data_IF_926539047085
#
_entry.id   IF_926539047085
#
_cell.length_a   1.000
_cell.length_b   1.000
_cell.length_c   1.000
_cell.angle_alpha   90.00
_cell.angle_beta   90.00
_cell.angle_gamma   90.00
#
_symmetry.space_group_name_H-M   'P 1'
#
loop_
_entity.id
_entity.type
_entity.pdbx_description
1 polymer ?
#
# COMPACT_ATOMS: atom_id res chain seq x y z
N UNK A 1 -18.84 -25.84 5.53
CA UNK A 1 -17.79 -25.10 6.01
C UNK A 1 -17.10 -24.76 4.66
N UNK A 2 -17.03 -23.13 4.20
CA UNK A 2 -15.85 -23.23 3.19
C UNK A 2 -14.37 -22.59 4.52
N UNK A 3 -13.91 -23.30 4.03
CA UNK A 3 -12.06 -22.90 4.89
C UNK A 3 -11.71 -21.71 4.80
N UNK A 4 -11.55 -20.76 5.06
CA UNK A 4 -10.91 -19.15 4.63
C UNK A 4 -9.50 -19.80 4.37
N UNK A 5 -8.96 -19.03 3.62
CA UNK A 5 -7.21 -19.31 3.12
C UNK A 5 -6.85 -18.30 3.32
N UNK A 6 -6.07 -18.34 4.43
CA UNK A 6 -5.36 -17.84 4.99
C UNK A 6 -4.15 -17.21 3.98
N UNK A 7 -4.22 -16.21 3.40
CA UNK A 7 -3.17 -16.17 2.54
C UNK A 7 -2.06 -15.47 3.42
N UNK A 8 -0.78 -15.86 3.89
CA UNK A 8 0.38 -15.13 4.18
C UNK A 8 1.25 -14.90 2.97
N UNK A 9 1.44 -13.80 2.82
CA UNK A 9 2.61 -13.17 2.00
C UNK A 9 4.03 -13.55 1.75
N UNK A 10 4.31 -14.77 1.29
CA UNK A 10 5.71 -15.84 1.54
C UNK A 10 6.47 -13.92 0.98
N UNK A 11 7.39 -13.68 2.63
CA UNK A 11 8.39 -12.85 2.02
C UNK A 11 9.56 -13.48 1.61
N UNK A 12 10.05 -13.10 0.09
CA UNK A 12 10.89 -13.22 -0.42
C UNK A 12 12.27 -13.34 0.26
N UNK A 13 12.87 -14.30 0.58
CA UNK A 13 13.97 -14.44 1.62
C UNK A 13 15.04 -13.37 0.58
N UNK A 14 15.65 -14.31 -0.24
CA UNK A 14 16.45 -13.91 -1.62
C UNK A 14 16.63 -12.05 -1.71
N UNK A 15 15.43 -11.75 -2.41
CA UNK A 15 15.16 -10.50 -2.11
C UNK A 15 15.61 -9.66 -0.77
N UNK A 16 15.43 -9.75 0.28
CA UNK A 16 15.26 -8.92 1.52
C UNK A 16 17.11 -9.39 1.82
N UNK A 17 17.92 -10.40 1.63
CA UNK A 17 19.17 -10.45 1.40
C UNK A 17 20.03 -9.48 0.46
N UNK A 18 19.43 -9.41 -0.91
CA UNK A 18 19.81 -8.27 -1.93
C UNK A 18 19.84 -6.93 -1.34
N UNK A 19 18.24 -6.76 -0.69
CA UNK A 19 18.44 -5.56 0.13
C UNK A 19 19.20 -5.51 0.96
N UNK A 20 19.57 -6.08 2.11
CA UNK A 20 20.61 -5.51 3.01
C UNK A 20 22.07 -6.03 2.26
N UNK A 21 22.12 -6.37 1.74
CA UNK A 21 23.83 -6.61 1.09
C UNK A 21 23.88 -5.50 0.25
N UNK A 22 22.83 -4.45 -0.73
CA UNK A 22 22.90 -3.01 -0.91
C UNK A 22 22.83 -2.27 -0.15
N UNK A 23 22.36 -2.61 0.97
CA UNK A 23 22.15 -1.65 1.95
C UNK A 23 24.09 -1.27 2.82
N UNK A 24 24.52 -2.51 2.69
CA UNK A 24 25.76 -2.65 3.37
C UNK A 24 27.13 -1.79 2.47
N UNK A 25 26.49 -2.03 1.15
CA UNK A 25 27.70 -1.48 0.04
C UNK A 25 27.54 -0.06 -0.27
N UNK A 26 26.77 0.56 0.39
CA UNK A 26 26.31 2.04 -0.02
C UNK A 26 26.10 2.38 1.20
N UNK A 27 26.44 3.96 1.38
CA UNK A 27 26.30 4.57 2.50
C UNK A 27 24.48 4.58 2.59
N UNK A 28 24.46 4.49 3.94
CA UNK A 28 22.83 4.55 4.70
C UNK A 28 21.94 5.93 3.60
N UNK A 29 22.54 7.24 3.62
CA UNK A 29 21.84 7.85 3.09
C UNK A 29 21.52 7.72 1.11
N UNK A 30 22.39 7.18 0.28
CA UNK A 30 22.75 6.40 -0.90
C UNK A 30 21.86 5.57 -0.89
N UNK A 31 21.54 4.44 -0.07
CA UNK A 31 20.33 3.62 0.04
C UNK A 31 18.97 4.34 -0.03
N UNK A 32 18.75 5.15 1.05
CA UNK A 32 17.09 5.82 1.17
C UNK A 32 17.75 5.76 0.44
N UNK A 33 18.25 7.24 -0.49
CA UNK A 33 17.78 7.90 -1.99
C UNK A 33 17.29 6.70 -2.64
N UNK A 34 18.03 5.82 -3.14
CA UNK A 34 17.80 4.78 -4.42
C UNK A 34 16.51 4.35 -4.00
N UNK A 35 15.40 4.09 -2.65
CA UNK A 35 14.79 3.45 -2.14
C UNK A 35 13.57 4.13 -2.38
N UNK A 36 13.69 5.53 -2.06
CA UNK A 36 12.96 6.73 -2.46
C UNK A 36 12.89 6.58 -4.05
N UNK A 37 13.60 7.11 -4.75
CA UNK A 37 13.42 7.07 -6.34
C UNK A 37 12.97 5.22 -7.11
N UNK A 38 12.98 4.56 -6.45
CA UNK A 38 12.43 3.56 -6.83
C UNK A 38 11.00 3.42 -6.52
N UNK A 39 10.59 3.65 -5.47
CA UNK A 39 9.18 4.40 -5.25
C UNK A 39 8.48 4.80 -5.77
N UNK A 40 9.23 5.99 -6.22
CA UNK A 40 8.70 7.14 -6.58
C UNK A 40 8.13 6.82 -8.43
N UNK A 41 9.12 6.19 -8.81
CA UNK A 41 9.11 5.23 -10.09
C UNK A 41 7.71 4.73 -10.30
N UNK A 42 7.69 4.00 -9.18
CA UNK A 42 6.53 2.57 -8.97
C UNK A 42 5.03 3.83 -9.07
N UNK A 43 5.09 5.04 -8.11
CA UNK A 43 4.08 5.67 -8.27
C UNK A 43 3.45 6.16 -9.39
N UNK A 44 4.55 6.71 -10.13
CA UNK A 44 4.23 7.16 -11.41
C UNK A 44 3.68 6.31 -12.20
N UNK A 45 4.16 5.32 -12.00
CA UNK A 45 3.37 4.19 -12.44
C UNK A 45 2.07 3.76 -12.63
N UNK A 46 2.03 3.37 -11.10
CA UNK A 46 0.45 2.90 -10.96
C UNK A 46 -0.46 4.32 -11.24
N UNK A 47 -0.43 5.53 -10.83
CA UNK A 47 -1.56 6.62 -11.30
C UNK A 47 -1.46 6.40 -12.85
N UNK A 48 -0.82 6.61 -13.48
CA UNK A 48 -0.46 6.61 -14.87
C UNK A 48 -1.66 5.24 -15.09
N UNK A 49 -1.06 3.66 -14.97
CA UNK A 49 -1.92 3.04 -14.73
C UNK A 49 -3.50 3.13 -14.57
N UNK A 50 -3.64 3.61 -13.61
CA UNK A 50 -4.93 4.00 -13.15
C UNK A 50 -5.89 4.85 -13.90
N UNK A 51 -5.34 6.05 -14.74
CA UNK A 51 -5.53 6.92 -15.47
C UNK A 51 -6.00 6.01 -17.07
N UNK A 52 -4.93 4.99 -17.68
CA UNK A 52 -5.56 4.74 -18.76
C UNK A 52 -6.68 3.49 -18.60
N UNK A 53 -6.87 3.08 -17.13
CA UNK A 53 -8.15 1.96 -17.28
C UNK A 53 -9.19 2.99 -16.63
N UNK A 54 -9.22 4.32 -16.59
CA UNK A 54 -10.29 5.44 -16.58
C UNK A 54 -10.64 5.51 -15.11
N UNK A 55 -10.03 4.72 -13.93
CA UNK A 55 -10.37 4.86 -12.37
C UNK A 55 -10.46 6.38 -11.90
N UNK A 56 -9.44 7.72 -12.24
CA UNK A 56 -9.97 9.22 -12.25
C UNK A 56 -9.16 9.39 -13.16
N UNK A 57 -9.75 10.64 -14.07
CA UNK A 57 -8.96 11.59 -14.93
C UNK A 57 -7.86 12.21 -14.51
N UNK A 58 -6.83 12.49 -15.44
CA UNK A 58 -5.48 13.18 -15.08
C UNK A 58 -5.79 14.05 -14.36
N UNK A 59 -7.12 15.06 -14.18
CA UNK A 59 -7.66 16.54 -14.16
C UNK A 59 -7.61 16.16 -12.87
N UNK A 60 -8.53 15.24 -12.67
CA UNK A 60 -9.15 14.90 -11.34
C UNK A 60 -8.28 14.22 -9.95
N UNK A 61 -7.08 13.62 -10.58
CA UNK A 61 -5.75 13.63 -9.71
C UNK A 61 -5.13 14.64 -9.05
N UNK A 62 -5.00 15.59 -9.98
CA UNK A 62 -4.61 16.81 -10.10
C UNK A 62 -5.18 18.00 -9.02
N UNK A 63 -6.43 17.64 -9.17
CA UNK A 63 -7.37 18.41 -8.45
C UNK A 63 -8.23 17.67 -7.04
N UNK A 64 -8.24 16.83 -6.73
CA UNK A 64 -8.98 15.79 -5.53
C UNK A 64 -8.09 15.07 -4.85
N UNK A 65 -6.58 14.67 -5.34
CA UNK A 65 -5.93 13.40 -4.56
C UNK A 65 -4.57 13.17 -4.97
N UNK A 66 -4.12 14.27 -5.47
CA UNK A 66 -2.51 14.67 -5.81
C UNK A 66 -2.16 15.34 -4.04
N UNK A 67 -1.47 15.21 -3.80
CA UNK A 67 -0.68 15.50 -2.41
C UNK A 67 -1.47 15.50 -0.89
N UNK A 68 -2.64 14.71 -1.24
CA UNK A 68 -3.73 15.42 0.00
C UNK A 68 -3.45 14.43 0.94
N UNK A 69 -3.21 13.06 0.41
CA UNK A 69 -3.23 11.66 1.08
C UNK A 69 -1.76 11.32 1.70
N UNK A 70 -0.64 12.45 1.35
CA UNK A 70 0.96 11.91 1.98
C UNK A 70 0.86 12.38 3.42
N UNK A 71 1.42 11.24 3.93
CA UNK A 71 2.17 11.08 5.65
C UNK A 71 3.01 12.83 5.78
N UNK A 72 3.28 12.90 6.90
CA UNK A 72 4.67 13.45 7.88
C UNK A 72 5.69 13.52 6.95
N UNK A 73 6.30 12.05 6.42
CA UNK A 73 7.37 11.67 5.72
C UNK A 73 7.36 11.76 4.10
N UNK A 74 6.55 12.62 3.73
CA UNK A 74 5.99 12.56 2.40
C UNK A 74 5.32 11.31 1.56
N UNK A 75 5.19 10.38 2.22
CA UNK A 75 4.51 9.06 1.81
C UNK A 75 3.22 9.28 1.08
N UNK A 76 2.87 8.68 -0.17
CA UNK A 76 2.14 8.77 -0.86
C UNK A 76 0.93 7.75 -0.27
N UNK A 77 0.27 7.73 0.55
CA UNK A 77 -0.67 6.12 0.43
C UNK A 77 -1.87 6.17 -0.54
N UNK A 78 -1.91 7.47 -1.48
CA UNK A 78 -3.29 7.15 -2.53
C UNK A 78 -2.85 6.41 -3.23
N UNK A 79 -1.28 6.55 -3.53
CA UNK A 79 -0.86 5.55 -4.87
C UNK A 79 -0.82 3.90 -4.44
N UNK A 80 -0.19 4.07 -3.17
CA UNK A 80 -0.42 2.78 -2.84
C UNK A 80 -1.92 2.00 -2.68
N UNK A 81 -3.15 3.01 -2.17
CA UNK A 81 -4.23 2.36 -2.17
C UNK A 81 -4.52 2.31 -3.79
N UNK A 82 -4.41 2.88 -4.58
CA UNK A 82 -4.59 2.70 -5.89
C UNK A 82 -3.99 1.62 -6.46
N UNK A 83 -2.68 1.56 -6.20
CA UNK A 83 -1.96 -0.12 -6.63
C UNK A 83 -2.78 -1.43 -5.93
N UNK A 84 -3.38 -0.96 -5.29
CA UNK A 84 -4.34 -2.01 -4.44
C UNK A 84 -5.36 -2.37 -4.95
N UNK A 85 -5.99 -1.70 -5.20
CA UNK A 85 -7.60 -1.43 -6.15
C UNK A 85 -7.20 -1.74 -8.19
N UNK A 86 -5.72 -1.88 -8.13
CA UNK A 86 -5.22 -2.51 -9.51
C UNK A 86 -5.14 -3.28 -9.44
N UNK A 87 -4.59 -4.31 -8.46
CA UNK A 87 -4.59 -5.94 -7.77
C UNK A 87 -5.76 -6.38 -8.00
N UNK A 88 -6.45 -5.76 -7.09
CA UNK A 88 -7.99 -6.08 -6.93
C UNK A 88 -8.84 -6.61 -8.26
N UNK A 89 -8.43 -5.36 -9.25
CA UNK A 89 -9.08 -5.40 -10.54
C UNK A 89 -8.93 -6.76 -11.76
N UNK A 90 -7.12 -6.94 -11.35
CA UNK A 90 -6.76 -8.07 -12.16
C UNK A 90 -6.62 -9.17 -11.38
N UNK A 91 -6.71 -9.42 -9.90
CA UNK A 91 -6.95 -11.12 -9.03
C UNK A 91 -8.32 -11.28 -8.62
N UNK A 92 -9.21 -10.48 -8.99
CA UNK A 92 -10.43 -10.59 -8.11
C UNK A 92 -10.14 -11.16 -6.36
N UNK A 93 -9.24 -10.72 -5.68
CA UNK A 93 -9.04 -11.76 -4.52
C UNK A 93 -9.57 -10.64 -3.48
N UNK A 94 -10.36 -11.21 -2.89
CA UNK A 94 -10.83 -10.44 -1.74
C UNK A 94 -9.38 -9.57 -0.95
N UNK A 95 -8.81 -8.30 -1.33
CA UNK A 95 -8.30 -7.71 -0.73
C UNK A 95 -8.40 -6.43 0.05
N UNK A 96 -7.90 -6.30 1.24
CA UNK A 96 -8.43 -5.28 2.11
C UNK A 96 -6.62 -3.97 2.23
N UNK A 97 -6.98 -3.17 1.99
CA UNK A 97 -5.88 -2.03 2.08
C UNK A 97 -5.83 -1.28 3.70
N UNK A 98 -4.56 -2.08 4.01
CA UNK A 98 -4.28 -1.20 5.67
C UNK A 98 -3.45 0.23 5.92
N UNK A 99 -4.17 1.00 7.08
CA UNK A 99 -3.02 2.11 6.70
C UNK A 99 -3.06 3.00 7.96
N UNK A 100 -2.51 3.90 8.25
CA UNK A 100 -2.28 4.53 9.46
C UNK A 100 -2.28 6.19 9.40
N UNK A 101 -2.79 6.33 7.73
CA UNK A 101 -3.07 7.93 7.27
C UNK A 101 -4.17 8.75 7.93
N UNK A 102 -4.25 9.45 8.50
CA UNK A 102 -5.72 9.73 9.06
C UNK A 102 -6.50 10.29 8.19
N UNK A 103 -5.67 11.45 6.64
CA UNK A 103 -6.81 11.47 5.56
C UNK A 103 -7.22 11.03 4.79
N UNK A 104 -6.61 9.33 4.45
CA UNK A 104 -7.30 8.66 3.83
C UNK A 104 -8.25 8.07 4.70
N UNK A 105 -8.13 7.50 5.82
CA UNK A 105 -9.42 7.08 7.24
C UNK A 105 -10.07 8.08 6.96
N UNK A 106 -9.98 9.35 6.67
CA UNK A 106 -11.39 10.17 6.93
C UNK A 106 -12.46 10.29 5.65
N UNK A 107 -11.57 10.15 4.73
CA UNK A 107 -12.24 9.99 3.59
C UNK A 107 -12.48 8.27 3.00
N UNK A 108 -12.54 7.22 4.14
CA UNK A 108 -12.56 5.95 3.49
C UNK A 108 -13.46 5.49 2.90
N UNK A 109 -15.00 5.72 3.54
CA UNK A 109 -16.07 5.77 2.93
C UNK A 109 -16.43 6.15 1.09
N UNK A 110 -15.86 7.66 1.10
CA UNK A 110 -15.84 8.15 -0.41
C UNK A 110 -15.38 7.62 -1.39
N UNK A 111 -13.84 6.88 -0.90
CA UNK A 111 -12.74 5.90 -1.64
C UNK A 111 -13.17 4.49 -1.74
N UNK A 112 -13.16 3.87 -0.34
CA UNK A 112 -14.47 2.69 -0.60
C UNK A 112 -15.28 2.30 -1.38
N UNK A 113 -16.54 3.23 -1.85
CA UNK A 113 -17.37 2.82 -2.57
C UNK A 113 -17.31 3.32 -3.66
N UNK A 114 -16.29 4.04 -4.22
CA UNK A 114 -15.83 4.38 -5.09
C UNK A 114 -14.88 3.63 -6.25
N UNK A 115 -14.24 2.65 -5.26
CA UNK A 115 -13.42 2.16 -5.86
C UNK A 115 -13.04 0.42 -6.08
N UNK A 116 -13.94 0.42 -4.82
CA UNK A 116 -14.25 -1.37 -4.60
C UNK A 116 -12.89 -2.19 -3.28
N UNK A 117 -12.27 -1.26 -2.76
CA UNK A 117 -11.28 -1.92 -1.87
C UNK A 117 -11.76 -1.52 -0.63
N UNK A 118 -11.79 -2.29 0.77
CA UNK A 118 -11.89 -1.96 1.71
C UNK A 118 -10.47 -0.75 2.53
N UNK A 119 -10.65 0.19 3.19
CA UNK A 119 -9.35 0.80 3.57
C UNK A 119 -9.92 0.41 5.58
N UNK A 120 -8.70 -0.53 6.19
CA UNK A 120 -9.08 -0.44 7.76
C UNK A 120 -7.77 0.34 8.16
N UNK A 121 -7.83 1.41 9.46
CA UNK A 121 -6.83 1.56 10.46
C UNK A 121 -5.78 0.47 10.60
N UNK A 122 -4.42 0.62 10.86
CA UNK A 122 -3.68 -0.08 11.45
C UNK A 122 -4.21 -1.19 12.79
N UNK A 123 -4.72 -0.23 14.05
CA UNK A 123 -5.06 -0.61 15.08
C UNK A 123 -6.70 -1.38 14.65
N UNK A 124 -7.01 -1.23 13.92
CA UNK A 124 -7.78 -2.31 13.88
C UNK A 124 -7.50 -3.51 13.21
N UNK A 125 -6.87 -3.70 12.52
CA UNK A 125 -6.00 -4.92 11.29
C UNK A 125 -5.89 -5.46 12.97
N UNK A 126 -5.61 -5.50 13.69
CA UNK A 126 -4.56 -6.23 14.71
C UNK A 126 -5.66 -6.19 16.00
N UNK A 127 -6.83 -5.88 16.43
CA UNK A 127 -7.76 -5.86 17.22
C UNK A 127 -8.85 -7.10 17.47
N UNK A 128 -8.72 -8.20 15.78
CA UNK A 128 -9.72 -8.99 15.98
C UNK A 128 -8.66 -9.94 16.34
N UNK A 129 -9.51 -10.86 17.86
CA UNK A 129 -8.98 -12.01 18.80
C UNK A 129 -7.99 -13.14 17.97
N UNK A 130 -6.94 -12.54 18.27
CA UNK A 130 -5.39 -13.51 17.45
C UNK A 130 -4.41 -13.12 18.87
N UNK A 131 -5.26 -12.52 20.14
CA UNK A 131 -4.40 -12.50 21.41
C UNK A 131 -3.88 -14.24 21.65
N UNK A 132 -3.25 -15.17 20.83
CA UNK A 132 -3.08 -16.34 21.35
C UNK A 132 -1.54 -16.13 20.81
N UNK A 133 -0.61 -14.94 21.07
CA UNK A 133 1.02 -14.96 20.86
C UNK A 133 1.38 -16.29 22.11
N UNK A 134 2.07 -17.38 21.00
CA UNK A 134 3.25 -18.33 22.23
C UNK A 134 4.68 -16.81 22.84
N UNK A 135 4.32 -16.95 24.08
CA UNK A 135 5.62 -15.80 24.26
C UNK A 135 6.63 -17.08 24.00
N UNK A 136 7.62 -15.78 23.16
CA UNK A 136 8.87 -16.37 22.82
C UNK A 136 9.37 -15.73 23.93
N UNK A 137 10.05 -17.27 24.95
CA UNK A 137 11.38 -16.94 25.56
C UNK A 137 12.86 -17.24 25.05
#
# INVERSE_FOLDING_TARGET
MKKNKKYVAECDTGFLDELRWLSEEMSSEKFIAMMRRGTEKGRKVIIRDAIKRGLFSKREYNNKFKDKYNDSNGLDSFSQYIGTVLHFMDSRDEILFVTSNDNLLRDRDMLENRFGVNIRHVNEAFSGDDINRPNYQ
#
